data_IF_369903042829
#
_entry.id   IF_369903042829
#
_cell.length_a   1.000
_cell.length_b   1.000
_cell.length_c   1.000
_cell.angle_alpha   90.00
_cell.angle_beta   90.00
_cell.angle_gamma   90.00
#
_symmetry.space_group_name_H-M   'P 1'
#
loop_
_entity.id
_entity.type
_entity.pdbx_description
1 polymer ?
#
# COMPACT_ATOMS: atom_id res chain seq x y z
N UNK A 1 -20.00 38.04 1.81
CA UNK A 1 -20.43 39.16 0.68
C UNK A 1 -20.19 38.56 -0.31
N UNK A 2 -21.55 38.98 -1.02
CA UNK A 2 -21.61 39.02 -2.88
C UNK A 2 -21.02 40.17 -3.51
N UNK A 3 -20.13 40.26 -4.16
CA UNK A 3 -19.18 41.22 -4.47
C UNK A 3 -19.63 40.84 -6.13
N UNK A 4 -20.13 41.73 -6.79
CA UNK A 4 -20.67 42.15 -8.19
C UNK A 4 -19.41 42.02 -8.70
N UNK A 5 -18.95 41.55 -9.59
CA UNK A 5 -17.71 42.74 -10.76
C UNK A 5 -18.13 42.36 -12.15
N UNK A 6 -17.75 43.63 -12.63
CA UNK A 6 -18.57 43.99 -14.16
C UNK A 6 -17.01 43.45 -14.53
N UNK A 7 -16.83 42.46 -15.73
CA UNK A 7 -15.90 42.92 -16.46
C UNK A 7 -16.11 43.40 -17.62
N UNK A 8 -15.35 43.68 -18.34
CA UNK A 8 -15.91 44.72 -19.77
C UNK A 8 -16.40 44.31 -20.64
N UNK A 9 -17.10 43.40 -20.87
CA UNK A 9 -17.81 42.72 -21.88
C UNK A 9 -18.89 41.92 -21.48
N UNK A 10 -19.55 42.45 -20.27
CA UNK A 10 -20.80 42.02 -19.82
C UNK A 10 -21.34 41.18 -19.05
N UNK A 11 -20.26 39.84 -19.15
CA UNK A 11 -20.37 38.67 -17.87
C UNK A 11 -20.25 39.92 -16.63
N UNK A 12 -21.37 38.78 -16.17
CA UNK A 12 -21.14 39.43 -14.61
C UNK A 12 -21.15 37.78 -13.85
N UNK A 13 -19.66 38.64 -13.90
CA UNK A 13 -19.10 37.76 -12.38
C UNK A 13 -19.05 37.49 -10.99
N UNK A 14 -19.81 36.60 -10.28
CA UNK A 14 -20.35 36.61 -8.79
C UNK A 14 -19.18 35.96 -8.45
N UNK A 15 -18.23 37.22 -8.22
CA UNK A 15 -17.40 36.70 -6.92
C UNK A 15 -17.78 36.54 -5.22
N UNK A 16 -18.05 35.97 -4.62
CA UNK A 16 -18.66 35.17 -3.08
C UNK A 16 -17.43 35.40 -2.56
N UNK A 17 -16.89 36.78 -1.54
CA UNK A 17 -16.13 36.21 -0.22
C UNK A 17 -16.72 35.75 0.68
N UNK A 18 -16.24 34.61 1.18
CA UNK A 18 -16.10 33.77 2.57
C UNK A 18 -14.47 33.78 3.48
N UNK A 19 -14.75 34.20 4.54
CA UNK A 19 -13.89 33.72 5.60
C UNK A 19 -13.63 32.04 4.77
N UNK A 20 -12.41 31.73 5.05
CA UNK A 20 -11.99 30.36 5.15
C UNK A 20 -11.84 29.18 5.74
N UNK A 21 -11.97 29.81 6.85
CA UNK A 21 -12.70 28.95 7.89
C UNK A 21 -14.48 28.36 7.71
N UNK A 22 -15.01 29.38 7.28
CA UNK A 22 -16.46 28.94 6.63
C UNK A 22 -16.68 28.21 5.65
N UNK A 23 -16.13 28.52 4.73
CA UNK A 23 -16.20 27.53 3.81
C UNK A 23 -15.46 26.32 4.08
N UNK A 24 -14.23 25.95 4.59
CA UNK A 24 -13.86 24.40 5.39
C UNK A 24 -14.96 23.80 5.94
N UNK A 25 -15.81 24.61 6.80
CA UNK A 25 -16.51 24.30 7.78
C UNK A 25 -17.66 23.50 6.66
N UNK A 26 -18.18 24.59 5.80
CA UNK A 26 -18.78 24.13 5.09
C UNK A 26 -18.95 22.81 4.22
N UNK A 27 -17.75 22.79 3.19
CA UNK A 27 -16.89 21.97 2.75
C UNK A 27 -16.94 20.24 3.47
N UNK A 28 -16.54 20.42 4.81
CA UNK A 28 -16.48 19.10 5.67
C UNK A 28 -18.06 18.88 6.32
N UNK A 29 -18.99 19.94 6.12
CA UNK A 29 -20.18 19.72 6.21
C UNK A 29 -21.34 18.45 5.13
N UNK A 30 -21.17 19.22 3.73
CA UNK A 30 -21.71 18.63 2.78
C UNK A 30 -20.78 17.82 1.88
N UNK A 31 -20.16 17.39 2.60
CA UNK A 31 -19.28 16.24 1.96
C UNK A 31 -20.07 15.10 2.97
N UNK A 32 -20.25 13.90 2.42
CA UNK A 32 -20.34 12.36 3.16
C UNK A 32 -18.94 11.79 3.11
N UNK A 33 -18.58 10.87 4.00
CA UNK A 33 -19.46 9.34 3.77
C UNK A 33 -18.98 8.83 5.77
N UNK A 34 -20.17 8.37 6.23
CA UNK A 34 -19.74 7.42 7.07
C UNK A 34 -18.08 6.91 6.93
N UNK A 35 -17.52 6.60 7.90
CA UNK A 35 -16.30 6.07 8.12
C UNK A 35 -16.57 4.66 7.60
N UNK A 36 -15.75 4.18 6.20
CA UNK A 36 -16.09 3.22 4.97
C UNK A 36 -15.74 2.21 6.18
N UNK A 37 -16.72 1.23 5.14
CA UNK A 37 -16.15 -0.30 6.10
C UNK A 37 -14.67 -0.25 5.45
N UNK A 38 -13.76 -0.72 6.81
CA UNK A 38 -12.13 -0.90 6.24
C UNK A 38 -12.42 -2.64 5.96
N UNK A 39 -11.07 -3.29 5.20
CA UNK A 39 -10.52 -4.31 5.40
C UNK A 39 -10.55 -4.97 6.74
N UNK A 40 -10.66 -6.22 7.13
CA UNK A 40 -10.31 -6.98 8.54
C UNK A 40 -8.68 -6.87 8.04
N UNK A 41 -8.15 -6.45 9.49
CA UNK A 41 -6.45 -6.44 9.74
C UNK A 41 -6.47 -5.10 9.58
N UNK A 42 -7.25 -3.93 8.97
CA UNK A 42 -6.76 -2.52 8.67
C UNK A 42 -6.11 -1.74 10.00
N UNK A 43 -4.72 -1.49 9.59
CA UNK A 43 -4.09 -0.56 10.98
C UNK A 43 -4.03 0.70 10.67
N UNK A 44 -3.68 1.77 9.64
CA UNK A 44 -4.47 2.84 9.33
C UNK A 44 -4.68 3.14 8.08
N UNK A 45 -5.46 3.63 8.26
CA UNK A 45 -6.19 4.83 6.80
C UNK A 45 -5.52 6.07 7.08
N UNK A 46 -4.88 6.46 5.94
CA UNK A 46 -4.48 8.12 5.96
C UNK A 46 -4.38 8.41 4.11
N UNK A 47 -5.31 9.79 4.37
CA UNK A 47 -5.41 10.34 2.77
C UNK A 47 -4.25 11.80 3.49
N UNK A 48 -3.68 11.82 1.96
CA UNK A 48 -2.95 12.62 1.69
C UNK A 48 -3.18 13.38 -0.04
N UNK A 49 -3.75 14.65 0.31
CA UNK A 49 -3.97 15.21 -1.05
C UNK A 49 -5.01 13.92 -1.85
N UNK A 50 -4.52 13.67 -3.48
CA UNK A 50 -5.12 12.77 -4.11
C UNK A 50 -4.53 11.11 -3.79
N UNK A 51 -3.65 11.43 -2.78
CA UNK A 51 -3.23 9.76 -2.59
C UNK A 51 -4.34 8.82 -1.16
N UNK A 52 -4.70 7.70 -1.42
CA UNK A 52 -5.37 7.37 -0.18
C UNK A 52 -3.75 5.93 0.22
N UNK A 53 -3.89 6.08 1.11
CA UNK A 53 -2.85 5.15 1.65
C UNK A 53 -3.64 4.02 2.78
N UNK A 54 -3.51 2.38 2.76
CA UNK A 54 -4.20 1.30 3.24
C UNK A 54 -3.75 0.71 3.55
N UNK A 55 -3.05 0.58 5.27
CA UNK A 55 -2.25 -0.32 5.62
C UNK A 55 -3.27 -1.38 6.19
N UNK A 56 -3.08 -2.96 5.75
CA UNK A 56 -3.82 -3.75 6.54
C UNK A 56 -2.40 -4.98 7.04
N UNK A 57 -2.71 -5.81 8.55
CA UNK A 57 -1.74 -6.56 9.08
C UNK A 57 -2.50 -8.02 9.21
N UNK A 58 -1.40 -8.89 8.35
CA UNK A 58 -2.21 -10.72 9.34
C UNK A 58 -1.30 -10.93 9.77
N UNK A 59 -2.17 -11.20 10.92
CA UNK A 59 -1.25 -12.00 12.01
C UNK A 59 -0.51 -12.76 11.30
N UNK A 60 0.73 -13.66 12.28
CA UNK A 60 1.45 -14.44 12.36
C UNK A 60 1.03 -15.96 11.44
N UNK A 61 0.66 -16.56 10.44
CA UNK A 61 0.28 -17.84 10.29
C UNK A 61 1.03 -19.10 9.10
N UNK A 62 0.42 -19.94 9.14
CA UNK A 62 1.06 -21.02 7.65
C UNK A 62 0.03 -20.55 6.57
N UNK A 63 0.72 -20.31 5.25
CA UNK A 63 0.51 -20.27 3.89
C UNK A 63 0.88 -21.30 3.22
N UNK A 64 0.22 -22.17 2.35
CA UNK A 64 0.27 -22.76 1.53
C UNK A 64 1.01 -22.42 0.35
N UNK A 65 1.58 -21.94 -0.20
CA UNK A 65 2.70 -20.99 -1.75
C UNK A 65 3.08 -22.55 -2.58
N UNK A 66 2.38 -21.84 -3.75
CA UNK A 66 3.15 -22.57 -4.91
C UNK A 66 3.79 -22.01 -5.75
N UNK A 67 5.15 -22.38 -5.16
CA UNK A 67 6.30 -22.48 -5.70
C UNK A 67 7.14 -23.15 -7.06
N UNK A 68 6.96 -22.47 -8.31
CA UNK A 68 8.35 -22.86 -9.54
C UNK A 68 9.84 -22.78 -8.93
N UNK A 69 10.14 -24.43 -9.02
CA UNK A 69 11.75 -24.45 -9.28
C UNK A 69 12.61 -23.96 -10.15
N UNK A 70 11.87 -24.09 -11.43
CA UNK A 70 11.95 -23.35 -12.63
C UNK A 70 11.89 -22.06 -13.08
N UNK A 71 11.98 -21.91 -14.13
CA UNK A 71 11.89 -20.28 -14.84
C UNK A 71 10.22 -20.52 -15.53
N UNK A 72 10.12 -18.55 -15.14
CA UNK A 72 8.33 -18.61 -15.91
C UNK A 72 8.09 -19.81 -16.49
N UNK A 73 6.93 -20.31 -16.56
CA UNK A 73 6.37 -21.36 -17.51
C UNK A 73 7.12 -22.60 -17.89
N UNK A 74 7.78 -22.82 -17.14
CA UNK A 74 7.88 -24.61 -16.55
C UNK A 74 7.18 -25.10 -15.88
N UNK A 75 6.20 -26.24 -15.76
CA UNK A 75 5.20 -26.63 -15.22
C UNK A 75 5.21 -27.37 -13.77
N UNK A 76 6.25 -26.62 -13.30
CA UNK A 76 6.32 -27.86 -11.70
C UNK A 76 6.47 -26.74 -10.49
N UNK A 77 4.91 -26.32 -10.85
CA UNK A 77 4.23 -25.65 -9.11
C UNK A 77 4.54 -26.79 -7.88
N UNK A 78 5.08 -26.54 -6.91
CA UNK A 78 5.14 -27.42 -5.66
C UNK A 78 4.38 -26.70 -4.56
N UNK A 79 3.46 -26.96 -4.13
CA UNK A 79 2.89 -26.52 -2.61
C UNK A 79 3.86 -26.53 -1.88
N UNK A 80 4.15 -25.42 -1.18
CA UNK A 80 5.17 -25.62 0.17
C UNK A 80 4.12 -24.72 1.28
N UNK A 81 4.12 -25.33 2.53
CA UNK A 81 3.58 -24.78 3.69
C UNK A 81 4.54 -24.04 4.97
N UNK A 82 4.66 -22.71 4.42
CA UNK A 82 5.12 -21.82 5.19
C UNK A 82 4.70 -20.90 6.24
N UNK A 83 5.76 -20.59 7.01
CA UNK A 83 5.54 -20.25 8.09
C UNK A 83 5.99 -18.04 7.80
N UNK A 84 4.87 -17.24 8.35
CA UNK A 84 5.28 -15.82 7.97
C UNK A 84 5.00 -15.38 9.46
N UNK A 85 5.76 -14.34 9.64
CA UNK A 85 5.35 -13.18 10.72
C UNK A 85 4.27 -11.86 10.33
N UNK A 86 4.23 -11.52 11.02
CA UNK A 86 3.40 -10.37 10.99
C UNK A 86 3.66 -9.86 9.57
N UNK A 87 2.70 -9.77 8.55
CA UNK A 87 2.43 -9.25 7.43
C UNK A 87 1.66 -8.35 7.24
N UNK A 88 2.58 -6.96 6.78
CA UNK A 88 1.95 -5.64 6.71
C UNK A 88 2.04 -5.43 5.10
N UNK A 89 1.00 -4.78 4.91
CA UNK A 89 0.57 -4.70 3.39
C UNK A 89 0.16 -2.99 3.39
N UNK A 90 0.97 -2.30 2.35
CA UNK A 90 0.87 -0.72 2.56
C UNK A 90 0.24 -0.73 1.08
N UNK A 91 -0.95 -0.55 0.83
CA UNK A 91 -2.00 -0.23 -0.29
C UNK A 91 -1.78 1.10 -0.11
N UNK A 92 -1.29 1.76 -2.12
CA UNK A 92 -1.54 3.12 -2.27
C UNK A 92 -2.12 3.03 -3.61
N UNK A 93 -3.47 4.27 -3.17
CA UNK A 93 -4.85 4.22 -4.38
C UNK A 93 -4.18 5.85 -4.68
N UNK A 94 -4.20 6.13 -5.85
CA UNK A 94 -4.43 7.56 -6.48
C UNK A 94 -5.73 7.63 -7.32
N UNK A 95 -6.59 8.82 -6.66
CA UNK A 95 -7.66 9.13 -7.36
C UNK A 95 -8.38 7.91 -7.34
N UNK A 96 -8.69 7.59 -6.52
CA UNK A 96 -9.67 6.52 -5.98
C UNK A 96 -9.11 5.08 -6.84
N UNK A 97 -8.21 4.77 -8.19
CA UNK A 97 -7.59 3.75 -8.38
C UNK A 97 -5.94 3.22 -8.27
N UNK A 98 -6.25 2.26 -7.47
CA UNK A 98 -5.26 1.04 -7.23
C UNK A 98 -4.25 1.63 -7.88
N UNK A 99 -3.07 1.74 -7.28
CA UNK A 99 -1.32 2.31 -7.83
C UNK A 99 -0.42 1.34 -7.45
N UNK A 100 -0.69 1.06 -5.99
CA UNK A 100 0.43 -0.35 -6.14
C UNK A 100 0.52 -0.42 -4.50
N UNK A 101 0.67 -1.88 -4.19
CA UNK A 101 1.16 -2.67 -2.99
C UNK A 101 2.53 -3.37 -2.60
N UNK A 102 2.58 -2.35 -1.44
CA UNK A 102 4.31 -2.94 -0.94
C UNK A 102 3.91 -4.09 0.63
N UNK A 103 4.90 -4.68 0.42
CA UNK A 103 5.06 -5.83 1.87
C UNK A 103 6.04 -5.88 2.83
N UNK A 104 5.63 -6.15 3.81
CA UNK A 104 6.77 -5.90 4.54
C UNK A 104 6.04 -6.63 5.68
N UNK A 105 7.46 -7.51 6.68
CA UNK A 105 7.68 -8.23 7.99
C UNK A 105 7.97 -7.55 8.86
N UNK A 106 7.13 -7.80 9.81
CA UNK A 106 7.24 -7.34 11.86
C UNK A 106 7.30 -8.88 12.19
N UNK A 107 7.99 -9.01 13.43
CA UNK A 107 7.89 -9.73 14.60
C UNK A 107 6.86 -9.57 15.62
N UNK A 108 6.31 -7.99 15.53
CA UNK A 108 5.12 -8.31 16.59
C UNK A 108 4.23 -7.03 15.92
N UNK A 109 3.11 -6.97 16.48
CA UNK A 109 1.53 -6.78 15.51
C UNK A 109 2.50 -4.80 15.42
N UNK A 110 2.00 -3.99 14.78
CA UNK A 110 2.36 -3.00 14.03
C UNK A 110 1.57 -1.89 14.95
N UNK A 111 2.18 -1.38 15.85
CA UNK A 111 2.03 -0.09 17.56
C UNK A 111 1.86 0.98 16.76
N UNK A 112 2.98 1.40 16.07
CA UNK A 112 2.63 2.89 15.79
C UNK A 112 3.13 2.59 13.89
N UNK A 113 3.27 4.34 13.50
CA UNK A 113 3.43 4.08 11.81
C UNK A 113 4.97 4.47 11.71
N UNK A 114 5.75 5.18 12.67
CA UNK A 114 7.27 5.06 12.74
C UNK A 114 8.33 3.73 12.93
N UNK A 115 7.10 2.82 13.28
CA UNK A 115 7.76 1.59 13.41
C UNK A 115 8.51 0.70 12.40
N UNK A 116 9.41 0.11 13.11
CA UNK A 116 10.49 -0.95 12.11
C UNK A 116 9.79 -1.84 11.19
N UNK A 117 9.82 -1.56 9.81
CA UNK A 117 9.39 -2.17 9.06
C UNK A 117 10.50 -3.57 8.49
N UNK A 118 10.53 -4.90 8.00
CA UNK A 118 11.78 -5.55 7.50
C UNK A 118 11.37 -5.81 5.90
N UNK A 119 12.53 -5.94 5.14
CA UNK A 119 12.45 -7.26 4.31
C UNK A 119 11.65 -8.38 4.63
N UNK A 120 11.12 -8.90 3.12
CA UNK A 120 10.64 -10.06 3.47
C UNK A 120 11.34 -10.80 2.61
N UNK A 121 10.96 -11.62 2.34
CA UNK A 121 12.02 -13.36 2.01
C UNK A 121 11.01 -14.04 0.46
N UNK A 122 10.18 -13.11 -0.12
CA UNK A 122 9.27 -13.84 -0.86
C UNK A 122 9.80 -13.21 -2.40
N UNK A 123 9.78 -14.42 -3.50
CA UNK A 123 10.59 -13.99 -4.65
C UNK A 123 9.46 -12.76 -5.86
N UNK A 124 7.99 -13.00 -5.55
CA UNK A 124 7.33 -12.33 -6.17
C UNK A 124 6.96 -10.79 -5.23
N UNK A 125 8.29 -10.34 -4.46
CA UNK A 125 8.08 -9.05 -3.76
C UNK A 125 9.53 -8.56 -4.28
N UNK A 126 10.12 -7.58 -4.66
CA UNK A 126 11.17 -6.82 -5.01
C UNK A 126 12.10 -6.34 -4.12
N UNK A 127 13.02 -7.16 -4.40
CA UNK A 127 14.15 -6.66 -2.87
C UNK A 127 15.05 -5.26 -2.63
N UNK A 128 15.35 -4.59 -4.05
CA UNK A 128 16.10 -3.69 -4.12
C UNK A 128 15.01 -2.23 -4.51
N UNK A 129 15.79 -0.98 -3.93
CA UNK A 129 14.80 0.21 -4.93
C UNK A 129 14.83 0.28 -6.48
N UNK A 130 13.83 0.40 -7.49
CA UNK A 130 13.56 0.55 -8.44
C UNK A 130 12.73 1.86 -8.66
N UNK A 131 12.67 2.63 -9.89
CA UNK A 131 11.99 3.10 -10.47
C UNK A 131 10.33 3.24 -9.63
N UNK A 132 10.18 2.18 -8.68
CA UNK A 132 9.08 2.52 -7.84
C UNK A 132 9.50 2.24 -6.46
N UNK A 133 10.78 2.50 -6.02
CA UNK A 133 10.83 2.04 -4.63
C UNK A 133 11.24 0.62 -4.58
N UNK A 134 11.42 0.39 -3.07
CA UNK A 134 11.70 -1.45 -2.74
C UNK A 134 10.28 -1.96 -2.51
N UNK A 135 10.47 -3.31 -2.15
CA UNK A 135 9.21 -4.14 -1.51
C UNK A 135 7.82 -3.67 -2.07
N UNK A 136 8.02 -3.42 -3.74
CA UNK A 136 6.53 -3.70 -4.18
C UNK A 136 6.37 -5.26 -4.61
N UNK A 137 5.14 -5.36 -4.28
CA UNK A 137 4.74 -6.66 -4.84
C UNK A 137 4.43 -6.38 -6.45
N UNK A 138 4.68 -7.81 -6.92
CA UNK A 138 4.43 -7.74 -8.28
C UNK A 138 2.89 -9.23 -8.63
N UNK A 139 2.10 -8.14 -9.28
CA UNK A 139 0.72 -8.98 -9.33
C UNK A 139 0.29 -9.57 -10.55
N UNK A 140 1.78 -9.10 -11.61
CA UNK A 140 1.62 -9.81 -12.93
C UNK A 140 0.86 -8.87 -13.92
N UNK A 141 -0.31 -8.41 -13.70
CA UNK A 141 -1.05 -7.51 -14.05
C UNK A 141 -2.02 -6.73 -13.31
N UNK A 142 -3.02 -4.95 -13.61
CA UNK A 142 -3.40 -4.88 -12.69
C UNK A 142 -4.55 -5.35 -12.52
N UNK A 143 -4.94 -5.80 -11.15
CA UNK A 143 -6.56 -6.96 -11.00
C UNK A 143 -7.65 -6.02 -11.27
N UNK A 144 -8.54 -5.90 -12.37
CA UNK A 144 -9.64 -5.26 -13.07
C UNK A 144 -10.92 -5.44 -11.80
N UNK A 145 -10.33 -6.74 -11.04
CA UNK A 145 -11.27 -6.91 -9.50
C UNK A 145 -11.26 -5.49 -8.64
N UNK A 146 -10.60 -4.60 -8.49
CA UNK A 146 -10.38 -3.40 -8.16
C UNK A 146 -11.52 -2.28 -8.22
N UNK A 147 -11.33 -2.50 -9.61
CA UNK A 147 -12.57 -1.03 -9.93
C UNK A 147 -13.68 -0.58 -9.82
N UNK A 148 -14.16 0.08 -8.89
CA UNK A 148 -15.51 0.00 -8.95
C UNK A 148 -16.14 -0.50 -7.49
N UNK A 149 -15.67 -1.28 -6.49
CA UNK A 149 -15.45 -2.17 -5.33
C UNK A 149 -14.89 -1.35 -4.79
N UNK A 150 -16.35 -1.57 -3.54
CA UNK A 150 -16.02 -0.98 -1.42
C UNK A 150 -14.77 -1.87 -1.63
N UNK A 151 -13.77 -1.22 -0.64
CA UNK A 151 -12.39 -1.02 0.14
C UNK A 151 -12.49 -2.56 0.68
N UNK A 152 -13.77 -2.98 1.86
CA UNK A 152 -13.35 -3.86 2.60
C UNK A 152 -13.43 -5.52 1.56
N UNK A 153 -14.35 -4.95 0.54
CA UNK A 153 -14.11 -6.07 -0.43
C UNK A 153 -12.48 -6.16 -1.41
N UNK A 154 -12.59 -5.50 -2.18
CA UNK A 154 -11.58 -5.21 -3.22
C UNK A 154 -10.57 -5.48 -2.28
N UNK A 155 -10.09 -5.22 -1.05
CA UNK A 155 -8.72 -5.66 -0.87
C UNK A 155 -8.06 -7.07 -0.08
N UNK A 156 -9.22 -7.64 0.59
CA UNK A 156 -9.19 -9.25 0.36
C UNK A 156 -9.06 -9.76 -0.30
N UNK A 157 -9.99 -9.54 -1.58
CA UNK A 157 -9.68 -10.03 -3.00
C UNK A 157 -8.44 -9.94 -3.39
N UNK A 158 -7.95 -8.46 -3.72
CA UNK A 158 -6.12 -8.40 -4.02
C UNK A 158 -5.58 -9.21 -3.58
N UNK A 159 -5.61 -9.84 -1.94
CA UNK A 159 -4.41 -10.37 -0.84
C UNK A 159 -4.52 -11.80 -1.64
N UNK A 160 -5.68 -11.81 -1.47
CA UNK A 160 -5.81 -13.58 -1.64
C UNK A 160 -5.60 -13.44 -3.49
N UNK A 161 -5.46 -13.21 -3.98
CA UNK A 161 -4.75 -12.83 -5.83
C UNK A 161 -3.78 -13.01 -5.19
N UNK A 162 -2.94 -12.09 -4.84
CA UNK A 162 -1.64 -12.26 -4.80
C UNK A 162 -1.38 -13.37 -4.42
N UNK A 163 -1.49 -14.22 -2.92
CA UNK A 163 -1.12 -15.53 -2.36
C UNK A 163 -1.26 -16.42 -3.01
N UNK A 164 -2.08 -16.46 -3.86
CA UNK A 164 -2.69 -17.95 -5.07
C UNK A 164 -2.16 -17.77 -6.25
N UNK A 165 -1.55 -16.59 -6.72
CA UNK A 165 -0.27 -16.52 -7.56
C UNK A 165 0.98 -17.64 -7.30
N UNK A 166 1.50 -18.32 -8.33
CA UNK A 166 2.41 -19.08 -9.18
C UNK A 166 3.82 -17.69 -8.58
N UNK A 167 4.73 -18.48 -7.08
CA UNK A 167 5.59 -17.79 -7.02
C UNK A 167 6.84 -18.03 -8.05
N UNK A 168 7.49 -17.57 -8.76
CA UNK A 168 8.42 -17.59 -9.55
C UNK A 168 9.85 -17.24 -9.05
N UNK A 169 10.70 -17.91 -9.05
CA UNK A 169 12.22 -17.30 -8.51
C UNK A 169 13.29 -16.32 -9.21
N UNK A 170 12.38 -15.88 -10.92
CA UNK A 170 12.89 -15.42 -12.13
C UNK A 170 12.64 -13.88 -11.58
N UNK A 171 12.35 -13.60 -10.60
CA UNK A 171 12.12 -11.64 -10.70
C UNK A 171 13.46 -11.37 -10.44
N UNK A 172 14.07 -10.55 -11.15
CA UNK A 172 15.44 -10.09 -10.73
C UNK A 172 15.58 -9.30 -9.82
N UNK A 173 16.32 -9.54 -8.83
CA UNK A 173 16.47 -8.66 -7.91
C UNK A 173 15.56 -8.92 -6.47
N UNK A 174 15.26 -9.89 -6.50
CA UNK A 174 13.54 -10.44 -5.47
C UNK A 174 14.40 -10.30 -3.87
N UNK A 175 13.21 -10.50 -2.99
CA UNK A 175 13.78 -10.41 -1.96
C UNK A 175 14.08 -11.46 -0.88
N UNK A 176 14.02 -12.71 -2.08
CA UNK A 176 13.72 -13.95 -1.20
C UNK A 176 15.57 -14.17 -0.82
N UNK A 177 16.55 -13.85 -1.41
CA UNK A 177 17.88 -14.60 -1.08
C UNK A 177 18.53 -13.43 0.84
N UNK A 178 17.06 -12.10 0.82
CA UNK A 178 17.84 -11.69 1.75
C UNK A 178 17.81 -12.38 3.54
N UNK A 179 16.72 -13.43 3.54
CA UNK A 179 16.67 -13.98 4.38
C UNK A 179 17.68 -15.34 4.62
N UNK A 180 17.69 -15.60 3.51
CA UNK A 180 18.70 -16.87 3.53
C UNK A 180 19.90 -16.66 4.05
N UNK A 181 20.55 -15.77 3.98
CA UNK A 181 22.38 -15.24 4.86
C UNK A 181 21.95 -15.24 6.25
N UNK A 182 21.16 -14.91 6.81
CA UNK A 182 20.77 -14.51 7.72
C UNK A 182 20.05 -15.57 8.83
N UNK A 183 19.44 -16.65 8.60
CA UNK A 183 19.04 -17.94 8.89
C UNK A 183 19.15 -19.41 8.25
N UNK A 184 19.69 -20.17 8.41
CA UNK A 184 19.50 -21.65 7.53
C UNK A 184 18.16 -22.09 7.95
N UNK A 185 16.88 -21.96 8.27
CA UNK A 185 16.00 -21.77 8.20
C UNK A 185 15.27 -21.62 6.94
N UNK A 186 16.05 -20.66 6.47
CA UNK A 186 15.16 -20.30 4.61
C UNK A 186 16.34 -20.30 3.76
N UNK A 187 17.60 -21.32 4.66
CA UNK A 187 18.48 -22.06 3.06
C UNK A 187 17.82 -22.40 2.00
N UNK A 188 16.74 -23.03 1.92
CA UNK A 188 15.48 -23.35 1.11
C UNK A 188 14.16 -23.84 1.52
N UNK A 189 13.26 -24.10 0.29
CA UNK A 189 11.86 -23.87 0.72
C UNK A 189 11.26 -25.12 1.42
N UNK A 190 12.22 -26.45 1.35
CA UNK A 190 12.36 -27.56 1.97
C UNK A 190 13.05 -27.18 3.53
N UNK A 191 14.09 -26.52 3.41
CA UNK A 191 14.09 -26.08 5.00
C UNK A 191 13.19 -24.94 5.90
N UNK A 192 12.85 -24.36 5.37
CA UNK A 192 11.63 -23.23 5.51
C UNK A 192 10.41 -23.90 5.86
N UNK A 193 10.11 -25.13 5.33
CA UNK A 193 8.61 -25.75 5.20
C UNK A 193 9.16 -26.36 6.64
N UNK A 194 10.20 -27.35 6.59
CA UNK A 194 10.53 -28.12 7.72
C UNK A 194 10.20 -27.12 8.77
N UNK A 195 10.99 -25.87 9.29
CA UNK A 195 10.75 -24.90 10.35
C UNK A 195 9.79 -24.72 10.19
N UNK A 196 8.60 -24.74 9.53
CA UNK A 196 7.73 -24.13 9.73
C UNK A 196 6.28 -25.11 10.14
N UNK A 197 6.42 -26.50 9.91
CA UNK A 197 6.38 -27.44 10.47
C UNK A 197 6.15 -27.51 12.42
N UNK A 198 7.66 -27.61 12.78
CA UNK A 198 8.03 -27.96 13.56
C UNK A 198 7.84 -26.67 14.85
N UNK A 199 7.99 -25.43 14.24
CA UNK A 199 7.34 -24.30 14.90
C UNK A 199 6.53 -23.15 14.11
N UNK A 200 5.29 -23.00 13.94
CA UNK A 200 5.04 -21.91 13.14
C UNK A 200 4.93 -20.68 13.30
N UNK A 201 5.83 -20.28 14.56
CA UNK A 201 5.99 -19.35 15.10
C UNK A 201 7.27 -18.86 15.06
N UNK A 202 8.07 -19.50 14.53
CA UNK A 202 9.37 -19.55 14.76
C UNK A 202 10.58 -18.17 13.37
N UNK A 203 9.41 -17.70 12.31
CA UNK A 203 9.49 -16.74 12.06
C UNK A 203 9.35 -15.06 12.71
N UNK A 204 9.14 -14.95 14.04
CA UNK A 204 8.84 -14.20 14.84
C UNK A 204 10.39 -14.11 15.93
N UNK A 205 11.20 -15.28 15.57
CA UNK A 205 12.43 -15.28 16.73
C UNK A 205 13.96 -14.96 15.48
N UNK A 206 13.63 -14.36 14.44
CA UNK A 206 14.31 -14.08 13.06
C UNK A 206 14.90 -12.91 12.99
N UNK A 207 15.82 -12.34 13.12
CA UNK A 207 16.36 -11.31 12.91
C UNK A 207 16.88 -10.79 11.48
N UNK A 208 15.21 -10.05 11.19
CA UNK A 208 14.95 -9.60 9.95
C UNK A 208 15.52 -8.46 9.47
N UNK A 209 16.43 -8.07 8.26
CA UNK A 209 16.68 -7.01 7.62
C UNK A 209 15.70 -6.00 7.64
N UNK A 210 16.49 -4.89 8.62
CA UNK A 210 15.53 -3.69 8.46
C UNK A 210 15.44 -3.18 7.16
N UNK A 211 14.19 -2.78 6.39
CA UNK A 211 13.74 -1.96 5.42
C UNK A 211 14.30 -0.36 5.32
N UNK A 212 14.59 0.07 6.41
CA UNK A 212 15.03 1.36 6.73
C UNK A 212 14.05 2.13 6.09
N UNK A 213 12.72 1.61 6.10
CA UNK A 213 11.34 3.03 5.65
C UNK A 213 10.81 2.33 7.08
N UNK A 214 9.41 3.82 7.16
CA UNK A 214 8.68 3.26 8.14
C UNK A 214 7.10 3.95 7.38
N UNK A 215 6.22 3.75 7.77
CA UNK A 215 4.87 4.56 7.20
C UNK A 215 4.94 6.05 6.88
N UNK A 216 5.04 7.20 7.18
CA UNK A 216 5.42 8.38 7.01
C UNK A 216 6.65 8.23 5.74
N UNK A 217 7.49 7.62 6.10
CA UNK A 217 8.57 7.67 4.83
C UNK A 217 8.23 6.88 3.12
N UNK A 218 7.50 5.91 3.71
CA UNK A 218 6.76 5.50 2.27
C UNK A 218 5.70 6.61 1.70
N UNK A 219 4.92 7.28 2.39
CA UNK A 219 4.12 8.35 1.83
C UNK A 219 4.47 9.55 1.16
N UNK A 220 5.53 9.99 2.09
CA UNK A 220 6.66 11.48 1.43
C UNK A 220 7.28 10.35 0.08
N UNK A 221 7.72 9.47 -0.05
CA UNK A 221 8.27 8.79 -1.10
C UNK A 221 6.99 8.89 -2.15
N UNK A 222 5.87 8.49 -2.18
CA UNK A 222 4.47 7.83 -3.16
C UNK A 222 4.15 9.41 -3.57
N UNK A 223 4.35 10.42 -2.31
CA UNK A 223 3.72 12.04 -2.87
C UNK A 223 5.05 12.35 -3.71
N UNK A 224 6.22 12.41 -3.65
CA UNK A 224 7.47 13.10 -4.00
C UNK A 224 7.11 12.18 -5.81
N UNK A 225 7.46 11.03 -5.75
CA UNK A 225 7.00 10.91 -7.36
C UNK A 225 5.92 11.49 -8.15
N UNK A 226 4.73 11.66 -7.21
CA UNK A 226 3.78 12.90 -8.19
C UNK A 226 3.92 14.40 -8.26
N UNK A 227 4.83 14.84 -7.70
CA UNK A 227 5.67 16.17 -7.67
C UNK A 227 5.10 16.77 -6.39
N UNK A 228 4.62 16.11 -5.49
CA UNK A 228 3.80 16.26 -4.71
C UNK A 228 4.23 16.74 -2.85
N UNK A 229 4.08 17.35 -2.03
CA UNK A 229 4.68 17.47 -0.65
C UNK A 229 3.85 17.03 0.16
N UNK A 230 4.32 16.71 1.40
CA UNK A 230 3.49 16.24 2.60
C UNK A 230 3.17 17.64 3.67
N UNK A 231 3.48 18.84 2.69
CA UNK A 231 3.81 19.86 3.48
C UNK A 231 2.11 20.91 3.33
N UNK A 232 1.92 21.02 4.83
CA UNK A 232 0.04 22.16 4.61
C UNK A 232 0.03 23.10 3.22
N UNK A 233 -1.50 23.09 2.62
CA UNK A 233 -1.63 23.85 1.39
C UNK A 233 -0.93 25.59 2.52
N UNK A 234 -0.43 26.10 1.61
CA UNK A 234 0.69 27.17 1.97
C UNK A 234 0.20 28.48 1.35
N UNK A 235 -0.72 28.22 -0.07
CA UNK A 235 -1.23 29.37 -0.90
C UNK A 235 -2.47 29.53 -1.64
N UNK A 236 -3.20 30.14 -1.51
CA UNK A 236 -4.77 30.25 -2.15
C UNK A 236 -4.49 29.63 -3.50
N UNK A 237 -3.53 29.84 -4.36
CA UNK A 237 -3.80 28.84 -5.53
C UNK A 237 -3.75 27.29 -5.36
N UNK A 238 -2.66 27.25 -4.38
CA UNK A 238 -2.80 25.58 -4.22
C UNK A 238 -4.22 24.96 -3.11
N UNK A 239 -4.92 25.54 -2.64
CA UNK A 239 -6.55 25.70 -2.36
C UNK A 239 -7.34 25.64 -3.77
N UNK A 240 -6.78 26.84 -4.44
CA UNK A 240 -8.01 26.70 -5.54
C UNK A 240 -7.65 25.64 -7.01
N UNK A 241 -6.31 25.11 -6.70
CA UNK A 241 -6.24 24.07 -7.56
C UNK A 241 -6.71 22.63 -6.60
N UNK A 242 -6.72 21.98 -5.85
CA UNK A 242 -7.32 21.16 -4.97
C UNK A 242 -8.83 21.64 -5.34
N UNK A 243 -9.46 22.26 -5.01
CA UNK A 243 -10.71 22.63 -5.09
C UNK A 243 -11.25 22.20 -6.67
N UNK A 244 -10.28 22.61 -7.86
CA UNK A 244 -10.99 22.30 -9.18
C UNK A 244 -10.14 21.13 -9.63
N UNK A 245 -9.67 20.06 -9.08
CA UNK A 245 -9.62 18.80 -8.66
C UNK A 245 -10.85 18.04 -7.96
N UNK A 246 -10.92 18.87 -7.51
CA UNK A 246 -12.52 17.79 -6.72
C UNK A 246 -13.78 17.58 -7.82
N UNK A 247 -14.18 16.25 -7.86
CA UNK A 247 -15.20 15.73 -8.83
C UNK A 247 -16.69 16.63 -8.04
N UNK A 248 -16.89 17.40 -9.38
CA UNK A 248 -17.82 18.18 -9.50
C UNK A 248 -19.35 17.38 -9.33
N UNK A 249 -19.78 16.41 -8.43
CA UNK A 249 -21.02 15.15 -8.35
C UNK A 249 -21.88 16.45 -9.09
N UNK A 250 -22.18 15.85 -10.44
CA UNK A 250 -23.11 16.32 -11.21
C UNK A 250 -24.43 15.10 -11.05
#
# INVERSE_FOLDING_TARGET
MILQEEEGDGQLRVARRAPLEAVLRFVARVMPSPLPVLPPGTRWLCRKKDLLYLVVEHPPQCRTLRVSRGKKGEDDYHPYLLAFPYVIYVLTFFREGFEEMKMFFRNSSLRAPTDTLYHTNLPNVRGEPGHYGSQRVCLRYRPEMLEGVDLAEAVPALLEFFWSTGFNQDIANSAFGRAMARDQRFASLEAWETASRENPLFPLEVDWEPANRDLPGLWSECLMLRGETAEPIASAEELADILYRLPVGY
#
